data_IF_346061535913
#
_entry.id   IF_346061535913
#
_cell.length_a   1.000
_cell.length_b   1.000
_cell.length_c   1.000
_cell.angle_alpha   90.00
_cell.angle_beta   90.00
_cell.angle_gamma   90.00
#
_symmetry.space_group_name_H-M   'P 1'
#
loop_
_entity.id
_entity.type
_entity.pdbx_description
1 polymer ?
#
# COMPACT_ATOMS: atom_id res chain seq x y z
N UNK A 1 -21.72 -5.15 -9.04
CA UNK A 1 -20.59 -4.88 -8.88
C UNK A 1 -19.31 -5.68 -9.68
N UNK A 2 -18.87 -5.15 -10.43
CA UNK A 2 -18.28 -5.66 -11.19
C UNK A 2 -16.83 -6.47 -10.43
N UNK A 3 -16.61 -7.25 -9.35
CA UNK A 3 -15.47 -7.58 -9.17
C UNK A 3 -14.40 -8.06 -10.06
N UNK A 4 -13.25 -7.47 -10.08
CA UNK A 4 -12.47 -7.93 -11.01
C UNK A 4 -11.55 -9.58 -10.90
N UNK A 5 -11.93 -10.30 -11.76
CA UNK A 5 -11.61 -11.73 -11.31
C UNK A 5 -10.13 -11.87 -12.02
N UNK A 6 -9.48 -11.50 -12.61
CA UNK A 6 -7.72 -11.29 -12.55
C UNK A 6 -7.25 -10.06 -11.96
N UNK A 7 -5.90 -10.18 -11.73
CA UNK A 7 -4.85 -9.23 -11.16
C UNK A 7 -4.49 -8.19 -12.45
N UNK A 8 -5.43 -8.23 -13.91
CA UNK A 8 -4.65 -8.25 -15.14
C UNK A 8 -4.90 -6.43 -15.19
N UNK A 9 -4.58 -5.89 -15.29
CA UNK A 9 -4.84 -4.14 -15.42
C UNK A 9 -5.20 -3.66 -17.02
N UNK A 10 -4.74 -4.98 -17.88
CA UNK A 10 -5.04 -4.51 -19.33
C UNK A 10 -6.23 -5.09 -19.42
N UNK A 11 -6.92 -5.88 -19.19
CA UNK A 11 -7.95 -6.76 -19.35
C UNK A 11 -9.42 -6.01 -18.43
N UNK A 12 -9.16 -5.10 -17.64
CA UNK A 12 -9.78 -4.04 -16.54
C UNK A 12 -9.39 -3.34 -17.75
N UNK A 13 -8.80 -2.18 -18.15
CA UNK A 13 -8.58 -1.13 -19.24
C UNK A 13 -9.51 -1.40 -20.60
N UNK A 14 -9.21 -2.99 -21.44
CA UNK A 14 -9.91 -2.81 -22.18
C UNK A 14 -11.79 -3.22 -22.23
N UNK A 15 -11.89 -3.57 -20.74
CA UNK A 15 -13.24 -3.96 -20.24
C UNK A 15 -14.04 -2.51 -20.03
N UNK A 16 -13.28 -1.90 -19.73
CA UNK A 16 -13.87 -0.21 -19.64
C UNK A 16 -14.34 1.10 -20.58
N UNK A 17 -13.01 1.10 -20.90
CA UNK A 17 -13.06 1.31 -22.77
C UNK A 17 -13.35 0.32 -23.71
N UNK A 18 -14.47 -0.72 -23.58
CA UNK A 18 -14.59 -1.40 -24.34
C UNK A 18 -16.39 -0.86 -24.46
N UNK A 19 -17.10 -0.72 -26.22
CA UNK A 19 -17.65 -0.29 -26.48
C UNK A 19 -19.24 -0.71 -26.19
N UNK A 20 -19.31 -1.54 -25.43
CA UNK A 20 -20.12 -2.30 -24.22
C UNK A 20 -20.97 -1.57 -23.09
N UNK A 21 -19.46 -0.99 -22.29
CA UNK A 21 -19.26 -0.73 -21.74
C UNK A 21 -19.68 0.66 -21.66
N UNK A 22 -18.91 1.42 -22.67
CA UNK A 22 -19.48 3.22 -23.26
C UNK A 22 -20.51 3.12 -23.30
N UNK A 23 -21.27 2.35 -24.00
CA UNK A 23 -22.69 2.69 -24.64
C UNK A 23 -23.25 2.42 -23.23
N UNK A 24 -23.54 1.25 -22.26
CA UNK A 24 -24.02 1.65 -20.83
C UNK A 24 -24.72 3.06 -19.91
N UNK A 25 -23.03 3.73 -20.55
CA UNK A 25 -23.24 4.92 -20.03
C UNK A 25 -23.58 6.28 -20.58
N UNK A 26 -24.13 5.83 -21.82
CA UNK A 26 -23.99 6.35 -22.85
C UNK A 26 -23.09 7.52 -23.62
N UNK A 27 -22.36 6.89 -23.42
CA UNK A 27 -20.90 7.72 -24.57
C UNK A 27 -21.49 6.92 -25.61
N UNK A 28 -20.79 7.30 -26.79
CA UNK A 28 -20.44 6.94 -27.84
C UNK A 28 -18.56 7.00 -28.39
N UNK A 29 -18.69 5.59 -29.11
CA UNK A 29 -17.12 5.85 -29.04
C UNK A 29 -16.91 5.85 -30.94
N UNK A 30 -17.48 7.28 -31.32
CA UNK A 30 -17.34 8.09 -32.66
C UNK A 30 -16.62 8.55 -32.65
N UNK A 31 -15.46 8.70 -33.37
CA UNK A 31 -14.32 9.80 -33.91
C UNK A 31 -15.14 10.41 -35.05
N UNK A 32 -15.37 11.67 -34.98
CA UNK A 32 -15.40 12.53 -36.08
C UNK A 32 -14.18 13.18 -35.94
N UNK A 33 -13.96 13.90 -37.31
CA UNK A 33 -12.50 14.31 -37.86
C UNK A 33 -12.96 16.37 -37.84
N UNK A 34 -12.08 16.29 -37.09
CA UNK A 34 -12.38 18.33 -36.74
C UNK A 34 -11.64 19.10 -37.80
N UNK A 35 -12.00 19.97 -38.46
CA UNK A 35 -11.41 20.92 -38.86
C UNK A 35 -10.62 21.49 -38.54
N UNK A 36 -9.87 22.46 -39.39
CA UNK A 36 -8.31 23.24 -39.05
C UNK A 36 -8.26 24.18 -38.24
N UNK A 37 -10.06 24.52 -37.98
CA UNK A 37 -9.94 25.96 -36.55
C UNK A 37 -10.13 25.50 -35.40
N UNK A 38 -10.79 24.10 -35.43
CA UNK A 38 -10.91 23.66 -34.06
C UNK A 38 -9.32 22.96 -33.69
N UNK A 39 -8.46 22.44 -34.59
CA UNK A 39 -7.23 22.13 -34.17
C UNK A 39 -6.69 22.71 -33.68
N UNK A 40 -6.65 24.08 -34.69
CA UNK A 40 -5.96 25.82 -33.80
C UNK A 40 -6.23 26.21 -32.86
N UNK A 41 -7.70 26.35 -32.34
CA UNK A 41 -7.81 26.39 -31.26
C UNK A 41 -7.68 25.40 -30.07
N UNK A 42 -7.54 23.89 -30.20
CA UNK A 42 -7.25 23.13 -29.14
C UNK A 42 -5.82 22.94 -28.97
N UNK A 43 -4.80 23.25 -30.10
CA UNK A 43 -3.14 23.99 -29.86
C UNK A 43 -3.21 24.99 -29.10
N UNK A 44 -3.73 25.87 -29.13
CA UNK A 44 -3.75 27.35 -28.53
C UNK A 44 -3.78 26.84 -26.96
N UNK A 45 -5.18 26.20 -26.61
CA UNK A 45 -5.71 25.88 -25.64
C UNK A 45 -4.78 24.90 -24.52
N UNK A 46 -3.99 23.77 -25.63
CA UNK A 46 -2.89 22.99 -25.01
C UNK A 46 -1.83 23.86 -24.40
N UNK A 47 -1.47 24.88 -25.59
CA UNK A 47 -0.29 25.75 -25.02
C UNK A 47 -0.71 26.38 -24.08
N UNK A 48 -1.89 27.45 -23.79
CA UNK A 48 -2.21 27.84 -22.69
C UNK A 48 -2.26 27.00 -21.68
N UNK A 49 -2.77 25.79 -21.59
CA UNK A 49 -2.98 24.64 -20.03
C UNK A 49 -1.43 24.25 -19.74
N UNK A 50 -0.57 24.18 -20.86
CA UNK A 50 1.25 23.51 -20.97
C UNK A 50 2.08 24.85 -20.18
N UNK A 51 1.71 26.41 -20.33
CA UNK A 51 2.35 27.26 -19.86
C UNK A 51 1.83 27.77 -18.73
N UNK A 52 0.34 27.08 -17.95
CA UNK A 52 -0.04 27.02 -17.03
C UNK A 52 0.38 25.57 -16.13
N UNK A 53 1.28 24.75 -17.06
CA UNK A 53 1.82 23.61 -16.44
C UNK A 53 3.07 24.06 -15.46
N UNK A 54 3.21 25.26 -14.66
CA UNK A 54 3.83 25.38 -14.03
C UNK A 54 3.11 25.42 -12.35
N UNK A 55 1.90 24.89 -12.51
CA UNK A 55 0.90 24.33 -11.64
C UNK A 55 0.68 23.38 -11.16
N UNK A 56 1.53 22.20 -11.81
CA UNK A 56 1.46 20.82 -10.78
C UNK A 56 1.99 19.91 -11.32
N UNK A 57 2.76 19.76 -12.56
CA UNK A 57 3.76 18.00 -12.92
C UNK A 57 5.40 18.80 -12.99
N UNK A 58 5.98 20.43 -12.94
CA UNK A 58 7.16 20.61 -12.91
C UNK A 58 7.37 20.63 -11.41
N UNK A 59 6.12 20.83 -10.41
CA UNK A 59 6.45 21.30 -8.77
C UNK A 59 6.08 19.73 -7.96
N UNK A 60 5.86 18.74 -8.20
CA UNK A 60 5.88 17.53 -7.56
C UNK A 60 7.40 16.90 -7.15
N UNK A 61 7.59 17.21 -5.91
CA UNK A 61 8.85 16.44 -5.34
C UNK A 61 8.82 15.62 -4.68
N UNK A 62 9.12 14.39 -5.79
CA UNK A 62 9.27 12.92 -5.69
C UNK A 62 10.35 12.52 -4.52
N UNK A 63 11.51 13.46 -4.28
CA UNK A 63 12.12 13.00 -3.15
C UNK A 63 11.63 13.20 -1.71
N UNK A 64 11.11 14.64 -1.57
CA UNK A 64 9.80 15.15 -0.45
C UNK A 64 8.89 13.86 -0.51
N UNK A 65 8.37 13.30 -1.04
CA UNK A 65 7.74 12.19 -1.11
C UNK A 65 8.21 10.82 -0.39
N UNK A 66 9.17 10.54 -1.18
CA UNK A 66 10.19 9.36 -0.87
C UNK A 66 10.41 9.51 0.26
N UNK A 67 11.30 10.76 0.90
CA UNK A 67 11.45 10.50 2.71
C UNK A 67 10.28 10.62 3.28
N UNK A 68 9.05 11.49 3.20
CA UNK A 68 8.09 10.81 3.70
C UNK A 68 7.27 9.68 4.31
N UNK A 69 7.72 8.80 2.84
CA UNK A 69 7.08 7.36 3.17
C UNK A 69 8.09 6.78 3.98
N UNK A 70 9.51 6.86 3.78
CA UNK A 70 10.38 6.29 4.24
C UNK A 70 10.45 6.38 5.92
N UNK A 71 10.23 7.80 6.50
CA UNK A 71 9.72 7.99 7.80
C UNK A 71 8.63 7.40 8.86
N UNK A 72 7.90 7.59 7.87
CA UNK A 72 6.64 6.92 7.96
C UNK A 72 6.43 5.43 8.50
N UNK A 73 7.53 4.77 7.53
CA UNK A 73 7.90 3.45 7.91
C UNK A 73 8.43 3.17 9.03
N UNK A 74 10.06 4.02 8.80
CA UNK A 74 10.46 3.96 10.24
C UNK A 74 9.98 4.32 11.60
N UNK A 75 9.06 5.18 11.37
CA UNK A 75 7.89 5.08 12.89
C UNK A 75 7.26 4.46 13.09
N UNK A 76 6.79 3.38 12.29
CA UNK A 76 5.61 2.50 12.39
C UNK A 76 6.76 0.85 12.46
N UNK A 77 8.01 1.03 12.03
CA UNK A 77 8.43 -0.30 12.95
C UNK A 77 9.04 -0.04 14.40
N UNK A 78 9.38 1.46 14.57
CA UNK A 78 9.87 1.51 15.76
C UNK A 78 8.62 1.63 16.66
N UNK A 79 7.11 2.14 17.01
CA UNK A 79 6.49 1.79 17.18
C UNK A 79 6.11 0.41 17.64
N UNK A 80 6.50 -0.40 16.19
CA UNK A 80 5.76 -1.93 16.63
C UNK A 80 6.89 -2.70 17.10
N UNK A 81 8.14 -1.79 17.50
CA UNK A 81 8.92 -2.73 18.47
C UNK A 81 8.90 -2.48 20.00
N UNK A 82 8.47 -1.21 20.07
CA UNK A 82 8.40 -0.55 21.44
C UNK A 82 7.05 -1.58 21.93
N UNK A 83 6.08 -1.72 21.08
CA UNK A 83 4.72 -2.18 21.72
C UNK A 83 5.00 -3.80 22.08
N UNK A 84 5.93 -4.51 20.75
CA UNK A 84 6.16 -6.19 21.31
C UNK A 84 7.05 -6.07 22.66
N UNK A 85 8.09 -5.12 22.83
CA UNK A 85 9.12 -4.82 24.17
C UNK A 85 7.90 -4.52 25.14
N UNK A 86 6.95 -3.79 25.34
CA UNK A 86 6.12 -3.58 26.11
C UNK A 86 5.38 -5.19 26.65
N UNK A 87 4.60 -5.46 25.70
CA UNK A 87 3.67 -6.48 25.51
C UNK A 87 5.17 -8.51 26.42
N UNK A 88 6.28 -8.30 25.75
CA UNK A 88 6.94 -9.38 26.44
C UNK A 88 6.97 -8.61 27.65
N UNK A 89 7.43 -7.47 28.40
CA UNK A 89 7.43 -6.96 29.52
C UNK A 89 6.30 -7.59 30.77
N UNK A 90 5.60 -6.81 29.99
CA UNK A 90 3.73 -7.16 30.76
C UNK A 90 3.74 -8.89 30.74
N UNK A 91 4.17 -9.78 29.78
CA UNK A 91 3.90 -11.05 29.68
C UNK A 91 5.21 -11.72 30.58
N UNK A 92 6.17 -11.10 31.20
CA UNK A 92 7.46 -11.57 31.69
C UNK A 92 7.06 -11.60 33.27
N UNK A 93 6.39 -10.12 33.58
CA UNK A 93 5.69 -9.49 34.61
C UNK A 93 4.78 -10.66 35.39
N UNK A 94 3.84 -11.19 34.57
CA UNK A 94 2.83 -11.86 34.79
C UNK A 94 2.92 -13.68 35.05
N UNK A 95 3.95 -13.94 34.42
CA UNK A 95 4.86 -15.34 34.14
C UNK A 95 5.74 -14.98 35.69
N UNK A 96 6.16 -14.15 35.98
CA UNK A 96 7.25 -14.33 37.07
C UNK A 96 6.30 -14.22 38.07
N UNK A 97 4.98 -13.22 38.19
CA UNK A 97 4.44 -13.69 38.95
C UNK A 97 3.82 -14.91 39.48
N UNK A 98 3.30 -15.59 38.42
CA UNK A 98 3.11 -17.17 38.26
C UNK A 98 3.87 -18.09 38.79
N UNK A 99 5.52 -17.73 38.73
CA UNK A 99 6.49 -18.68 38.79
C UNK A 99 6.77 -18.98 40.53
N UNK A 100 6.63 -17.24 40.98
CA UNK A 100 6.97 -17.18 42.48
C UNK A 100 5.86 -18.07 43.08
N UNK A 101 4.91 -17.97 42.41
CA UNK A 101 3.49 -19.10 43.13
C UNK A 101 3.89 -20.25 42.97
N UNK A 102 4.07 -21.02 42.14
CA UNK A 102 4.38 -21.78 41.52
C UNK A 102 5.67 -22.53 41.08
N UNK A 103 6.39 -22.99 41.98
CA UNK A 103 7.84 -23.44 42.22
C UNK A 103 8.15 -24.27 40.65
N UNK A 104 8.42 -23.63 39.79
CA UNK A 104 8.99 -24.39 38.23
C UNK A 104 10.42 -24.62 38.40
N UNK A 105 11.11 -25.54 37.86
CA UNK A 105 12.22 -25.96 38.00
C UNK A 105 13.07 -25.53 36.70
N UNK A 106 14.35 -25.09 36.84
CA UNK A 106 15.22 -24.61 35.65
C UNK A 106 15.03 -25.46 34.58
N UNK A 107 15.44 -26.85 34.45
CA UNK A 107 15.22 -27.40 33.63
C UNK A 107 14.15 -27.36 32.83
N UNK A 108 12.50 -27.39 33.31
CA UNK A 108 11.36 -27.04 33.16
C UNK A 108 11.52 -26.00 31.59
N UNK A 109 11.89 -24.62 32.54
CA UNK A 109 12.16 -23.91 31.38
C UNK A 109 13.31 -23.89 30.06
N UNK A 110 13.90 -24.81 30.61
CA UNK A 110 14.94 -24.72 29.32
C UNK A 110 14.20 -25.55 28.39
N UNK A 111 13.68 -26.41 28.44
CA UNK A 111 12.79 -27.49 27.54
C UNK A 111 11.27 -26.67 26.86
N UNK A 112 11.18 -25.59 27.83
CA UNK A 112 9.97 -24.52 26.65
C UNK A 112 10.72 -23.77 25.85
N UNK A 113 11.51 -23.19 26.31
CA UNK A 113 12.55 -22.52 25.61
C UNK A 113 12.55 -23.46 24.29
N UNK A 114 13.40 -24.45 24.73
CA UNK A 114 13.70 -25.43 23.33
C UNK A 114 12.82 -25.95 22.28
N UNK A 115 11.52 -26.21 22.83
CA UNK A 115 10.12 -26.37 21.93
C UNK A 115 9.82 -25.13 21.15
N UNK A 116 10.11 -24.06 21.65
CA UNK A 116 9.55 -22.67 20.94
C UNK A 116 10.32 -22.13 20.10
N UNK A 117 12.06 -22.48 20.03
CA UNK A 117 12.74 -22.11 18.72
C UNK A 117 12.49 -23.23 17.45
N UNK A 118 12.23 -24.87 17.97
CA UNK A 118 12.26 -25.49 17.21
C UNK A 118 11.08 -24.93 16.23
N UNK A 119 9.75 -24.48 17.07
CA UNK A 119 8.80 -24.50 15.93
C UNK A 119 8.17 -23.08 15.88
N UNK A 120 9.89 -22.24 15.67
CA UNK A 120 10.17 -20.81 15.41
C UNK A 120 10.48 -21.05 13.27
N UNK A 121 11.21 -22.28 13.88
CA UNK A 121 12.48 -22.64 12.66
C UNK A 121 12.01 -23.29 10.93
N UNK A 122 10.58 -24.03 11.36
CA UNK A 122 10.32 -24.62 10.26
C UNK A 122 9.54 -24.03 9.29
N UNK A 123 10.04 -23.05 8.56
CA UNK A 123 9.42 -22.72 7.15
C UNK A 123 10.83 -23.08 6.15
N UNK A 124 10.96 -23.70 5.76
CA UNK A 124 11.69 -24.12 4.00
C UNK A 124 11.10 -23.69 3.14
#
# INVERSE_FOLDING_TARGET
MAENPSGDTMAYLAHISGRSHLRRLGHTASVGRSPVDQVRAHIERLRAQRDDKSRGAATYDFEARLRQIAEEQDKAKLARREAKRAEKEATQKTRQEELNEGGLDQDAMAMVRFASFESAGMKR
#
